data_IF_123648142647
#
_entry.id   IF_123648142647
#
_cell.length_a   1.000
_cell.length_b   1.000
_cell.length_c   1.000
_cell.angle_alpha   90.00
_cell.angle_beta   90.00
_cell.angle_gamma   90.00
#
_symmetry.space_group_name_H-M   'P 1'
#
loop_
_entity.id
_entity.type
_entity.pdbx_description
1 polymer ?
#
# COMPACT_ATOMS: atom_id res chain seq x y z
N UNK A 1 40.64 19.64 12.09
CA UNK A 1 40.57 19.69 10.51
C UNK A 1 41.61 20.64 10.55
N UNK A 2 42.72 21.49 11.42
CA UNK A 2 43.51 22.53 11.19
C UNK A 2 45.07 21.38 11.27
N UNK A 3 45.16 20.19 12.05
CA UNK A 3 46.47 20.05 11.99
C UNK A 3 46.75 19.05 10.93
N UNK A 4 46.09 18.60 10.32
CA UNK A 4 46.38 17.53 8.87
C UNK A 4 46.60 18.51 7.86
N UNK A 5 46.53 19.75 7.36
CA UNK A 5 47.10 20.21 6.41
C UNK A 5 48.16 21.39 6.76
N UNK A 6 48.67 21.37 8.16
CA UNK A 6 49.73 21.55 8.07
C UNK A 6 50.93 20.72 8.35
N UNK A 7 50.61 19.66 8.19
CA UNK A 7 51.69 18.65 7.89
C UNK A 7 51.72 18.67 6.32
N UNK A 8 51.71 19.15 5.57
CA UNK A 8 51.61 19.47 3.87
C UNK A 8 52.28 20.09 3.41
N UNK A 9 52.55 21.38 4.15
CA UNK A 9 52.98 22.48 3.51
C UNK A 9 51.85 23.35 2.72
N UNK A 10 50.69 23.02 2.30
CA UNK A 10 49.92 23.08 1.91
C UNK A 10 49.30 24.68 2.62
N UNK A 11 49.48 26.37 2.30
CA UNK A 11 48.90 27.05 2.50
C UNK A 11 47.20 27.26 3.00
N UNK A 12 46.95 27.41 4.32
CA UNK A 12 45.54 27.27 4.47
C UNK A 12 44.53 28.12 3.56
N UNK A 13 43.92 27.74 2.63
CA UNK A 13 42.79 28.85 1.74
C UNK A 13 41.80 28.90 2.33
N UNK A 14 40.98 30.02 2.66
CA UNK A 14 39.34 29.99 2.87
C UNK A 14 38.59 29.04 1.97
N UNK A 15 39.22 29.26 0.85
CA UNK A 15 37.86 28.78 -0.22
C UNK A 15 38.13 27.61 -0.10
N UNK A 16 38.99 26.45 0.67
CA UNK A 16 39.22 25.45 0.69
C UNK A 16 37.95 24.88 2.13
N UNK A 17 38.33 25.78 3.42
CA UNK A 17 37.40 25.89 4.40
C UNK A 17 36.00 25.64 4.22
N UNK A 18 35.76 26.73 3.29
CA UNK A 18 34.19 26.73 2.84
C UNK A 18 33.87 25.67 1.94
N UNK A 19 34.31 25.20 1.19
CA UNK A 19 34.15 23.58 0.50
C UNK A 19 33.56 23.03 1.26
N UNK A 20 34.65 22.48 2.64
CA UNK A 20 34.51 21.26 3.28
C UNK A 20 33.55 21.62 4.17
N UNK A 21 33.14 23.08 4.52
CA UNK A 21 31.44 23.09 5.45
C UNK A 21 30.67 23.18 5.00
N UNK A 22 30.51 23.52 3.51
CA UNK A 22 29.44 23.61 2.69
C UNK A 22 28.96 21.92 2.21
N UNK A 23 30.13 21.04 2.12
CA UNK A 23 29.91 19.60 2.60
C UNK A 23 29.42 18.86 3.34
N UNK A 24 29.73 19.08 4.47
CA UNK A 24 29.54 18.89 5.95
C UNK A 24 27.93 19.72 6.16
N UNK A 25 27.57 20.53 5.66
CA UNK A 25 26.23 21.50 6.40
C UNK A 25 25.27 20.97 5.02
N UNK A 26 25.74 20.53 4.43
CA UNK A 26 24.77 19.75 2.98
C UNK A 26 24.36 18.12 3.32
N UNK A 27 25.21 17.25 3.56
CA UNK A 27 24.87 15.90 4.26
C UNK A 27 24.11 16.02 5.84
N UNK A 28 24.54 17.10 6.61
CA UNK A 28 23.52 17.40 7.73
C UNK A 28 22.10 17.89 7.17
N UNK A 29 22.16 18.24 6.16
CA UNK A 29 20.93 19.03 5.39
C UNK A 29 19.66 17.89 5.00
N UNK A 30 21.05 17.04 4.29
CA UNK A 30 20.19 15.81 3.42
C UNK A 30 19.60 14.61 4.82
N UNK A 31 20.25 15.07 5.95
CA UNK A 31 19.80 13.70 7.06
C UNK A 31 18.44 14.78 7.65
N UNK A 32 18.31 15.57 8.43
CA UNK A 32 17.64 16.39 8.62
C UNK A 32 16.23 16.35 8.03
N UNK A 33 16.42 16.88 6.44
CA UNK A 33 15.12 16.79 5.59
C UNK A 33 14.51 15.11 5.54
N UNK A 34 15.43 14.39 5.38
CA UNK A 34 14.77 12.88 5.26
C UNK A 34 13.84 12.50 7.12
N UNK A 35 15.20 12.90 7.91
CA UNK A 35 14.13 12.69 9.36
C UNK A 35 13.26 13.34 9.99
N UNK A 36 12.72 14.64 9.29
CA UNK A 36 11.16 15.59 9.27
C UNK A 36 10.25 14.53 8.16
N UNK A 37 10.68 14.08 6.65
CA UNK A 37 9.93 13.57 6.02
C UNK A 37 9.42 11.79 6.31
N UNK A 38 10.35 11.68 7.42
CA UNK A 38 10.29 9.96 8.22
C UNK A 38 9.05 10.46 9.23
N UNK A 39 9.66 11.06 10.07
CA UNK A 39 8.45 11.14 10.86
C UNK A 39 7.00 11.37 10.90
N UNK A 40 6.88 12.27 9.75
CA UNK A 40 5.82 12.95 9.74
C UNK A 40 4.73 11.36 8.31
N UNK A 41 5.54 10.56 7.91
CA UNK A 41 5.30 10.10 7.24
C UNK A 41 4.91 8.57 8.28
N UNK A 42 5.51 8.42 9.11
CA UNK A 42 5.59 7.08 10.03
C UNK A 42 4.31 7.37 10.91
N UNK A 43 3.72 8.50 11.13
CA UNK A 43 2.73 9.09 11.61
C UNK A 43 1.03 9.13 10.77
N UNK A 44 1.55 9.34 9.78
CA UNK A 44 0.05 9.15 8.73
C UNK A 44 -0.09 7.74 8.35
N UNK A 45 1.22 6.71 9.01
CA UNK A 45 0.76 5.09 8.60
C UNK A 45 0.14 4.52 9.60
N UNK A 46 -0.38 5.27 10.73
CA UNK A 46 -1.26 5.04 11.42
C UNK A 46 -3.05 5.01 10.92
N UNK A 47 -2.76 5.72 10.12
CA UNK A 47 -3.96 6.01 9.65
C UNK A 47 -4.79 5.07 8.30
N UNK A 48 -3.54 4.36 7.83
CA UNK A 48 -3.71 2.94 6.67
C UNK A 48 -4.95 2.40 7.10
N UNK A 49 -5.26 1.87 5.82
CA UNK A 49 -5.19 2.43 4.81
C UNK A 49 -6.13 4.07 4.33
N UNK A 50 -5.25 4.65 3.09
CA UNK A 50 -6.30 5.17 2.88
C UNK A 50 -6.42 5.81 1.04
N UNK A 51 -6.96 6.01 0.73
CA UNK A 51 -7.45 6.58 -0.48
C UNK A 51 -5.92 7.23 -1.53
N UNK A 52 -5.67 6.73 -2.42
CA UNK A 52 -4.19 6.93 -3.34
C UNK A 52 -4.24 8.43 -3.30
N UNK A 53 -5.07 9.11 -3.45
CA UNK A 53 -5.01 10.72 -4.00
C UNK A 53 -4.66 11.13 -2.37
N UNK A 54 -4.87 10.93 -0.98
CA UNK A 54 -5.17 11.43 -0.02
C UNK A 54 -3.75 11.11 0.62
N UNK A 55 -2.94 9.73 -0.18
CA UNK A 55 -1.67 8.95 0.59
C UNK A 55 -0.39 10.21 -0.40
N UNK A 56 -1.09 10.67 -1.56
CA UNK A 56 -0.18 11.41 -2.27
C UNK A 56 0.18 12.98 -2.37
N UNK A 57 -0.96 13.17 -1.57
CA UNK A 57 -1.52 14.65 -1.41
C UNK A 57 -0.52 14.87 0.07
N UNK A 58 -0.67 14.09 0.62
CA UNK A 58 0.16 14.27 2.19
C UNK A 58 1.54 13.83 1.72
N UNK A 59 2.19 13.02 1.13
CA UNK A 59 3.51 13.01 0.37
C UNK A 59 4.12 14.07 -0.01
N UNK A 60 3.40 15.05 -0.89
CA UNK A 60 3.29 15.83 -1.15
C UNK A 60 3.85 17.83 -0.92
N UNK A 61 2.84 17.30 0.62
CA UNK A 61 2.92 18.09 1.71
C UNK A 61 4.22 18.13 2.24
N UNK A 62 4.81 16.70 2.84
CA UNK A 62 5.60 16.28 3.62
C UNK A 62 7.17 16.63 2.80
N UNK A 63 7.02 16.11 1.89
CA UNK A 63 8.32 16.02 0.96
C UNK A 63 8.36 18.21 0.74
N UNK A 64 7.26 18.57 0.59
CA UNK A 64 7.79 20.21 0.64
C UNK A 64 8.28 20.66 2.03
N UNK A 65 7.57 19.83 2.98
CA UNK A 65 8.25 20.77 4.52
C UNK A 65 9.78 19.79 4.36
N UNK A 66 10.26 18.63 3.76
CA UNK A 66 11.65 18.10 4.08
C UNK A 66 12.37 19.08 3.21
N UNK A 67 12.00 19.44 2.07
CA UNK A 67 12.49 20.39 1.23
C UNK A 67 13.09 21.86 2.02
N UNK A 68 11.99 22.31 2.40
CA UNK A 68 12.47 23.46 3.16
C UNK A 68 12.89 23.13 4.41
N UNK A 69 13.05 22.41 5.03
CA UNK A 69 13.75 21.94 6.17
C UNK A 69 15.43 21.60 5.29
N UNK A 70 15.85 21.25 4.45
CA UNK A 70 17.08 20.93 3.70
C UNK A 70 17.48 22.25 3.60
N UNK A 71 16.79 23.33 2.52
CA UNK A 71 16.88 24.76 2.21
C UNK A 71 17.11 25.45 3.36
N UNK A 72 16.74 25.76 4.59
CA UNK A 72 17.09 26.56 5.54
C UNK A 72 18.51 25.85 6.12
N UNK A 73 19.21 24.87 5.65
CA UNK A 73 20.84 24.61 6.55
C UNK A 73 21.35 24.25 5.20
N UNK A 74 21.16 23.88 3.97
CA UNK A 74 22.18 24.01 2.97
C UNK A 74 23.06 25.09 2.26
N UNK A 75 24.15 25.30 2.18
CA UNK A 75 24.81 26.37 1.36
C UNK A 75 25.57 25.78 0.33
N UNK A 76 25.92 26.02 -0.84
CA UNK A 76 26.76 26.20 -1.90
C UNK A 76 26.58 24.83 -2.53
N UNK A 77 25.21 24.07 -2.54
CA UNK A 77 24.56 23.44 -3.60
C UNK A 77 24.41 23.44 -4.51
N UNK A 78 25.34 24.34 -5.36
CA UNK A 78 25.82 24.97 -6.64
C UNK A 78 25.08 23.70 -8.05
N UNK A 79 25.31 22.52 -7.47
CA UNK A 79 24.81 21.50 -8.83
C UNK A 79 23.47 20.91 -8.27
N UNK A 80 22.97 21.39 -7.23
CA UNK A 80 22.30 20.96 -6.46
C UNK A 80 21.83 19.10 -6.08
N UNK A 81 22.75 18.66 -6.16
CA UNK A 81 23.13 17.44 -5.91
C UNK A 81 22.76 16.55 -4.59
N UNK A 82 22.93 17.45 -3.61
CA UNK A 82 22.31 17.14 -2.40
C UNK A 82 20.64 17.49 -2.08
N UNK A 83 20.48 18.33 -2.74
CA UNK A 83 18.86 18.27 -3.20
C UNK A 83 18.15 17.08 -4.09
N UNK A 84 19.00 16.12 -4.76
CA UNK A 84 18.96 15.58 -5.75
C UNK A 84 18.46 13.76 -4.70
N UNK A 85 19.55 14.18 -4.00
CA UNK A 85 19.93 13.05 -3.22
C UNK A 85 18.96 12.78 -1.73
N UNK A 86 18.57 14.20 -1.53
CA UNK A 86 17.25 14.20 -0.79
C UNK A 86 15.94 13.67 -1.26
N UNK A 87 15.47 14.18 -2.74
CA UNK A 87 14.64 13.89 -3.41
C UNK A 87 14.51 12.09 -3.52
N UNK A 88 15.90 11.65 -3.79
CA UNK A 88 15.92 10.28 -3.77
C UNK A 88 15.23 9.21 -3.71
N UNK A 89 15.82 10.00 -2.16
CA UNK A 89 15.92 9.12 -0.94
C UNK A 89 14.30 9.33 -0.04
N UNK A 90 13.88 10.11 -0.42
CA UNK A 90 12.39 10.46 -0.27
C UNK A 90 11.40 9.89 -1.23
N UNK A 91 11.84 9.27 -2.61
CA UNK A 91 10.85 8.38 -3.11
C UNK A 91 11.38 7.26 -2.95
N UNK A 92 12.04 6.27 -2.57
CA UNK A 92 12.32 5.25 -2.09
C UNK A 92 11.66 5.14 -1.03
N UNK A 93 11.86 6.16 -0.08
CA UNK A 93 10.71 5.65 1.61
C UNK A 93 9.17 5.72 0.93
N UNK A 94 8.85 6.77 -0.16
CA UNK A 94 7.28 6.86 -0.72
C UNK A 94 6.88 5.70 -1.07
N UNK A 95 7.87 4.71 -1.74
CA UNK A 95 7.43 3.60 -2.19
C UNK A 95 7.08 2.41 -1.17
N UNK A 96 8.16 2.55 -0.38
CA UNK A 96 7.75 2.16 0.68
C UNK A 96 6.26 1.85 1.86
N UNK A 97 6.16 3.51 1.87
CA UNK A 97 4.73 3.81 2.24
C UNK A 97 3.55 3.48 1.56
N UNK A 98 3.81 3.32 0.16
CA UNK A 98 2.66 3.15 -0.56
C UNK A 98 2.39 1.62 -0.80
N UNK A 99 3.59 0.92 -0.78
CA UNK A 99 3.69 -0.82 -0.73
C UNK A 99 2.65 -1.57 0.74
N UNK A 100 2.80 -0.71 2.22
CA UNK A 100 2.26 -0.81 3.01
C UNK A 100 0.98 -0.29 3.36
N UNK A 101 0.86 0.86 2.69
CA UNK A 101 -1.00 1.36 2.19
C UNK A 101 -1.65 0.25 1.49
N UNK A 102 -1.12 -0.17 0.39
CA UNK A 102 -1.79 -1.24 -0.40
C UNK A 102 -1.70 -2.80 0.47
N UNK A 103 -0.99 -3.15 1.40
CA UNK A 103 -0.79 -4.25 1.83
C UNK A 103 -2.03 -3.93 3.15
N UNK A 104 -2.04 -3.11 3.75
CA UNK A 104 -3.29 -2.87 4.92
C UNK A 104 -4.33 -2.68 4.01
N UNK A 105 -4.70 -1.86 2.91
CA UNK A 105 -6.33 -2.18 1.98
C UNK A 105 -6.52 -3.72 1.91
N UNK A 106 -5.41 -4.26 1.41
CA UNK A 106 -5.68 -5.50 0.97
C UNK A 106 -6.40 -6.73 2.10
N UNK A 107 -5.30 -6.55 3.24
CA UNK A 107 -5.77 -6.80 4.54
C UNK A 107 -7.27 -6.45 4.60
N UNK A 108 -7.54 -5.62 4.87
CA UNK A 108 -9.07 -5.05 5.76
C UNK A 108 -10.07 -5.17 4.09
N UNK A 109 -10.06 -5.30 2.75
CA UNK A 109 -10.82 -5.81 2.41
C UNK A 109 -10.95 -7.36 2.29
N UNK A 110 -9.75 -8.50 2.50
CA UNK A 110 -9.84 -9.49 2.73
C UNK A 110 -11.06 -9.96 4.09
N UNK A 111 -10.33 -9.47 4.99
CA UNK A 111 -11.25 -9.57 6.39
C UNK A 111 -12.65 -9.17 5.98
N UNK A 112 -12.83 -8.13 5.47
CA UNK A 112 -14.55 -8.04 5.15
C UNK A 112 -14.93 -9.24 4.25
N UNK A 113 -14.22 -9.34 3.51
CA UNK A 113 -14.86 -10.67 2.83
C UNK A 113 -15.06 -11.71 3.21
N UNK A 114 -14.10 -12.11 4.16
CA UNK A 114 -14.21 -13.30 5.00
C UNK A 114 -15.10 -13.50 5.83
N UNK A 115 -15.52 -11.92 6.52
CA UNK A 115 -16.67 -11.79 7.32
C UNK A 115 -17.84 -12.28 6.34
N UNK A 116 -18.22 -11.24 5.46
CA UNK A 116 -19.39 -11.77 4.73
C UNK A 116 -19.69 -12.84 4.33
N UNK A 117 -18.98 -13.68 3.76
CA UNK A 117 -19.03 -15.04 3.14
C UNK A 117 -18.55 -16.10 3.97
N UNK A 118 -18.47 -16.12 5.22
CA UNK A 118 -18.44 -16.83 6.59
C UNK A 118 -20.01 -17.68 6.56
N UNK A 119 -21.12 -16.68 6.35
CA UNK A 119 -22.30 -17.81 6.55
C UNK A 119 -22.26 -18.62 5.34
N UNK A 120 -21.86 -18.13 4.16
CA UNK A 120 -22.02 -18.84 2.87
C UNK A 120 -21.37 -20.06 2.86
N UNK A 121 -19.67 -19.85 3.50
CA UNK A 121 -18.98 -20.94 3.70
C UNK A 121 -19.71 -22.23 4.40
N UNK A 122 -19.97 -22.06 5.59
CA UNK A 122 -20.69 -22.55 6.39
C UNK A 122 -21.90 -23.58 5.81
N UNK A 123 -22.52 -22.39 5.06
CA UNK A 123 -23.74 -23.49 4.17
C UNK A 123 -23.22 -24.46 3.29
N UNK A 124 -21.94 -24.14 2.72
CA UNK A 124 -21.09 -25.03 1.75
C UNK A 124 -20.49 -26.13 2.57
N UNK A 125 -20.04 -25.92 3.95
CA UNK A 125 -19.68 -27.30 4.52
C UNK A 125 -20.62 -28.34 5.00
N UNK A 126 -21.95 -27.12 5.36
CA UNK A 126 -22.90 -28.50 5.59
C UNK A 126 -23.83 -29.42 4.46
N UNK A 127 -23.26 -28.80 3.09
CA UNK A 127 -23.93 -29.40 1.65
C UNK A 127 -25.50 -28.81 1.54
N UNK A 128 -25.63 -27.52 1.96
CA UNK A 128 -26.92 -27.16 1.49
C UNK A 128 -26.97 -26.37 0.17
N UNK A 129 -26.11 -26.34 -0.70
CA UNK A 129 -26.18 -26.67 -1.66
C UNK A 129 -26.35 -27.75 -2.58
N UNK A 130 -26.42 -28.95 -1.94
CA UNK A 130 -25.87 -30.31 -2.65
C UNK A 130 -27.59 -30.71 -2.46
N UNK A 131 -28.74 -29.85 -3.34
CA UNK A 131 -30.02 -30.19 -3.24
C UNK A 131 -30.23 -29.39 -5.19
N UNK A 132 -31.68 -30.27 -5.51
CA UNK A 132 -32.06 -29.25 -6.78
C UNK A 132 -32.24 -28.26 -6.77
N UNK A 133 -31.80 -27.20 -7.29
CA UNK A 133 -32.00 -25.53 -7.47
C UNK A 133 -30.68 -25.30 -6.66
N UNK A 134 -30.32 -25.76 -5.97
CA UNK A 134 -28.79 -25.63 -4.68
C UNK A 134 -27.75 -24.24 -5.66
N UNK A 135 -27.87 -24.81 -6.82
CA UNK A 135 -26.96 -23.57 -7.70
C UNK A 135 -27.07 -22.34 -7.92
N UNK A 136 -28.77 -22.03 -8.14
CA UNK A 136 -29.03 -20.95 -8.01
C UNK A 136 -29.15 -19.98 -6.51
N UNK A 137 -29.53 -21.25 -5.66
CA UNK A 137 -28.85 -20.67 -4.37
C UNK A 137 -27.74 -19.98 -4.48
N UNK A 138 -26.88 -20.80 -5.09
CA UNK A 138 -25.08 -20.02 -4.70
C UNK A 138 -24.82 -18.91 -5.44
N UNK A 139 -25.92 -18.85 -6.32
CA UNK A 139 -25.77 -17.60 -7.23
C UNK A 139 -26.05 -16.80 -6.51
N UNK A 140 -27.41 -16.96 -5.68
CA UNK A 140 -27.90 -15.41 -5.14
C UNK A 140 -27.43 -15.21 -3.92
N UNK A 141 -26.78 -16.18 -3.16
CA UNK A 141 -25.40 -16.10 -1.97
C UNK A 141 -24.37 -15.32 -2.64
N UNK A 142 -23.99 -15.91 -3.28
CA UNK A 142 -22.69 -14.91 -4.00
C UNK A 142 -22.72 -13.58 -4.44
N UNK A 143 -23.99 -13.24 -5.19
CA UNK A 143 -24.24 -11.89 -5.45
C UNK A 143 -24.80 -11.03 -4.48
N UNK A 144 -25.49 -11.49 -3.41
CA UNK A 144 -25.56 -10.50 -2.16
C UNK A 144 -23.71 -10.33 -1.54
N UNK A 145 -23.41 -11.07 -1.11
CA UNK A 145 -22.03 -11.07 -0.81
C UNK A 145 -21.41 -9.57 -1.62
N UNK A 146 -21.58 -10.35 -2.71
CA UNK A 146 -20.75 -8.72 -3.83
C UNK A 146 -21.07 -7.74 -4.24
N UNK A 147 -22.63 -6.99 -3.74
CA UNK A 147 -23.26 -6.24 -3.67
C UNK A 147 -23.41 -5.14 -2.30
N UNK A 148 -23.16 -6.32 -1.07
CA UNK A 148 -22.87 -5.77 0.22
C UNK A 148 -20.88 -5.78 0.33
N UNK A 149 -20.61 -6.17 -0.05
CA UNK A 149 -18.95 -6.23 -0.29
C UNK A 149 -18.56 -4.43 -0.94
N UNK A 150 -19.17 -4.24 -1.86
CA UNK A 150 -19.39 -2.98 -3.14
C UNK A 150 -19.83 -1.66 -2.22
N UNK A 151 -20.53 -2.14 -1.69
CA UNK A 151 -21.62 -1.03 -0.47
C UNK A 151 -20.50 -0.75 0.30
N UNK A 152 -19.40 -1.16 0.43
CA UNK A 152 -18.66 -1.41 2.19
C UNK A 152 -17.32 -0.89 1.59
N UNK A 153 -16.91 -1.10 0.11
CA UNK A 153 -15.32 -1.51 0.35
C UNK A 153 -14.97 -0.12 -0.92
N UNK A 154 -16.47 0.90 -1.47
CA UNK A 154 -16.34 1.40 -2.50
C UNK A 154 -15.17 2.98 -2.57
N UNK A 155 -14.29 2.81 -2.12
CA UNK A 155 -13.19 3.74 -2.16
C UNK A 155 -11.79 3.17 -1.48
N UNK A 156 -11.84 1.82 -1.02
CA UNK A 156 -10.27 0.89 -1.06
C UNK A 156 -9.91 0.96 -2.08
N UNK A 157 -8.56 1.34 -1.78
CA UNK A 157 -7.25 1.45 -3.30
C UNK A 157 -7.52 -0.20 -3.86
N UNK A 158 -6.98 -1.27 -2.82
CA UNK A 158 -7.61 -2.82 -3.47
C UNK A 158 -8.94 -3.21 -3.21
N UNK A 159 -9.96 -2.87 -3.41
CA UNK A 159 -10.70 -3.28 -3.02
C UNK A 159 -11.47 -4.30 -4.23
N UNK A 160 -11.17 -3.92 -5.50
CA UNK A 160 -11.48 -4.73 -6.71
C UNK A 160 -10.76 -5.54 -6.84
N UNK A 161 -9.56 -5.67 -7.02
CA UNK A 161 -9.11 -7.06 -6.69
C UNK A 161 -9.01 -7.75 -5.65
N UNK A 162 -8.96 -7.47 -5.00
CA UNK A 162 -9.56 -8.74 -3.74
C UNK A 162 -10.79 -9.10 -3.77
N UNK A 163 -11.60 -8.81 -4.45
CA UNK A 163 -12.96 -9.25 -4.92
C UNK A 163 -13.00 -10.08 -5.92
N UNK A 164 -12.15 -9.64 -7.06
CA UNK A 164 -11.99 -10.46 -8.27
C UNK A 164 -11.16 -11.95 -8.28
N UNK A 165 -10.07 -12.35 -6.83
CA UNK A 165 -9.47 -12.92 -6.39
C UNK A 165 -10.40 -14.16 -5.79
N UNK A 166 -11.15 -13.42 -4.94
CA UNK A 166 -12.69 -14.29 -4.45
C UNK A 166 -13.51 -14.67 -5.44
N UNK A 167 -13.79 -14.31 -6.21
CA UNK A 167 -14.47 -14.57 -7.33
C UNK A 167 -14.15 -15.88 -8.44
N UNK A 168 -12.75 -15.50 -8.40
CA UNK A 168 -12.04 -16.73 -8.99
C UNK A 168 -12.02 -17.58 -8.03
N UNK A 169 -11.64 -17.91 -7.16
CA UNK A 169 -12.07 -19.38 -5.90
C UNK A 169 -12.97 -19.71 -5.85
N UNK A 170 -14.26 -18.60 -5.52
CA UNK A 170 -15.49 -19.66 -5.58
C UNK A 170 -15.92 -20.24 -7.06
N UNK A 171 -15.38 -19.55 -8.18
CA UNK A 171 -15.52 -20.09 -9.35
C UNK A 171 -15.05 -21.90 -9.41
N UNK A 172 -14.54 -22.54 -8.74
CA UNK A 172 -14.39 -24.13 -8.54
C UNK A 172 -15.25 -24.36 -7.31
N UNK A 173 -15.76 -23.86 -6.54
CA UNK A 173 -17.03 -24.18 -5.96
C UNK A 173 -18.34 -23.98 -6.67
N UNK A 174 -18.50 -23.68 -7.05
CA UNK A 174 -19.92 -22.80 -8.42
C UNK A 174 -20.22 -24.38 -9.50
N UNK A 175 -18.73 -24.61 -10.15
CA UNK A 175 -18.08 -25.84 -11.00
C UNK A 175 -18.91 -27.33 -10.41
N UNK A 176 -18.46 -27.52 -8.82
CA UNK A 176 -19.18 -28.37 -8.43
C UNK A 176 -20.45 -28.51 -7.78
N UNK A 177 -20.89 -27.42 -7.37
CA UNK A 177 -22.26 -27.50 -7.53
C UNK A 177 -23.19 -27.77 -8.25
N UNK A 178 -22.32 -26.82 -9.73
CA UNK A 178 -23.73 -27.16 -10.82
C UNK A 178 -23.52 -28.50 -11.23
N UNK A 179 -22.57 -29.31 -11.37
CA UNK A 179 -22.52 -30.99 -11.35
C UNK A 179 -23.51 -31.67 -10.42
N UNK A 180 -23.22 -31.23 -9.05
CA UNK A 180 -24.44 -32.20 -8.11
C UNK A 180 -25.48 -31.55 -8.41
N UNK A 181 -25.97 -30.39 -8.46
CA UNK A 181 -27.48 -29.86 -8.64
C UNK A 181 -27.82 -30.68 -9.96
N UNK A 182 -27.42 -30.68 -11.21
CA UNK A 182 -27.62 -31.15 -12.17
C UNK A 182 -28.16 -32.94 -12.02
N UNK A 183 -27.00 -33.50 -11.40
CA UNK A 183 -27.26 -34.80 -10.87
C UNK A 183 -28.22 -35.19 -10.39
N UNK A 184 -28.76 -34.61 -9.30
CA UNK A 184 -29.73 -34.49 -8.80
C UNK A 184 -30.89 -33.99 -9.25
N UNK A 185 -30.82 -33.19 -9.87
CA UNK A 185 -32.43 -32.55 -10.86
C UNK A 185 -32.76 -33.80 -11.61
N UNK A 186 -31.83 -34.66 -12.29
CA UNK A 186 -32.37 -36.01 -13.11
C UNK A 186 -32.46 -36.92 -12.37
N UNK A 187 -31.89 -36.79 -11.79
CA UNK A 187 -32.09 -38.42 -10.47
C UNK A 187 -34.02 -38.18 -10.01
N UNK A 188 -34.53 -37.17 -9.55
CA UNK A 188 -36.07 -36.82 -9.40
C UNK A 188 -36.59 -36.99 -10.49
N UNK A 189 -36.24 -36.23 -12.09
CA UNK A 189 -37.25 -36.06 -12.82
C UNK A 189 -37.50 -38.14 -13.13
N UNK A 190 -36.60 -39.01 -12.80
CA UNK A 190 -36.87 -40.47 -12.91
C UNK A 190 -37.24 -40.99 -11.71
N UNK A 191 -37.71 -40.67 -10.89
CA UNK A 191 -38.39 -41.01 -9.52
C UNK A 191 -39.79 -40.77 -9.96
N UNK A 192 -39.75 -39.69 -10.52
CA UNK A 192 -41.08 -38.91 -10.68
C UNK A 192 -41.89 -39.45 -12.00
#
# INVERSE_FOLDING_TARGET
MYVDTISSGAVPCVENAVIAMAKIENEAAVKEGLEVYQSEMEKLKNSFPLELKDLTSKHQHVKSMATQTFMKRSFRDTDGNNLKSLEEKISKLFDGYQCQNKQASKRRSEDLLSSLSAPMMEKLKQGFYARPGGYDLFCKDLEDIKKKYNSQANKEFKAEEVLEEFLKQKSVDSTAILQADMQLTEKEKKIK
#
